data_IF_433655862586
#
_entry.id   IF_433655862586
#
_cell.length_a   1.000
_cell.length_b   1.000
_cell.length_c   1.000
_cell.angle_alpha   90.00
_cell.angle_beta   90.00
_cell.angle_gamma   90.00
#
_symmetry.space_group_name_H-M   'P 1'
#
loop_
_entity.id
_entity.type
_entity.pdbx_description
1 polymer ?
#
# COMPACT_ATOMS: atom_id res chain seq x y z
N UNK A 1 9.33 13.79 -7.77
CA UNK A 1 8.21 12.77 -8.69
C UNK A 1 8.02 13.13 -10.83
N UNK A 2 7.42 14.88 -10.31
CA UNK A 2 6.85 15.52 -11.72
C UNK A 2 7.57 16.33 -12.05
N UNK A 3 8.88 16.49 -11.16
CA UNK A 3 10.15 17.15 -11.84
C UNK A 3 11.21 15.82 -12.71
N UNK A 4 11.09 14.46 -11.83
CA UNK A 4 11.77 13.56 -12.72
C UNK A 4 11.00 12.87 -13.68
N UNK A 5 9.85 12.80 -13.99
CA UNK A 5 8.62 12.56 -14.99
C UNK A 5 9.36 14.01 -16.30
N UNK A 6 9.54 15.20 -15.59
CA UNK A 6 9.70 16.12 -17.10
C UNK A 6 11.27 15.78 -17.29
N UNK A 7 12.06 15.76 -16.69
CA UNK A 7 13.72 15.33 -17.02
C UNK A 7 13.36 13.96 -18.16
N UNK A 8 12.95 12.85 -17.45
CA UNK A 8 12.46 11.62 -18.38
C UNK A 8 12.16 11.87 -19.94
N UNK A 9 11.22 12.83 -20.05
CA UNK A 9 10.19 13.01 -21.05
C UNK A 9 11.24 13.97 -21.93
N UNK A 10 12.28 14.81 -21.21
CA UNK A 10 12.88 15.93 -22.53
C UNK A 10 13.94 15.45 -22.13
N UNK A 11 14.34 14.14 -22.35
CA UNK A 11 15.60 13.56 -22.37
C UNK A 11 15.91 13.03 -23.73
N UNK A 12 16.92 13.95 -24.56
CA UNK A 12 16.25 12.84 -25.79
C UNK A 12 17.04 11.70 -26.45
N UNK A 13 17.77 10.89 -25.41
CA UNK A 13 18.70 9.59 -25.58
C UNK A 13 17.20 8.68 -25.43
N UNK A 14 17.69 7.31 -26.58
CA UNK A 14 16.32 6.53 -26.79
C UNK A 14 16.38 5.64 -26.21
N UNK A 15 17.64 5.11 -25.53
CA UNK A 15 18.17 4.18 -25.12
C UNK A 15 17.75 4.64 -22.92
N UNK A 16 16.55 5.12 -22.95
CA UNK A 16 16.22 5.65 -21.62
C UNK A 16 15.35 4.52 -20.91
N UNK A 17 15.12 4.27 -19.33
CA UNK A 17 14.05 3.76 -18.59
C UNK A 17 13.73 4.61 -17.50
N UNK A 18 12.29 4.40 -17.42
CA UNK A 18 11.16 5.62 -16.38
C UNK A 18 11.59 5.00 -15.38
N UNK A 19 11.77 5.04 -14.29
CA UNK A 19 11.69 4.28 -12.99
C UNK A 19 11.15 5.82 -12.26
N UNK A 20 10.39 6.59 -12.31
CA UNK A 20 10.43 7.07 -12.00
C UNK A 20 8.68 7.66 -10.99
N UNK A 21 8.10 6.59 -11.57
CA UNK A 21 6.43 6.44 -10.65
C UNK A 21 6.41 4.85 -10.79
N UNK A 22 6.12 4.11 -9.91
CA UNK A 22 5.81 2.72 -9.95
C UNK A 22 4.48 2.32 -10.48
N UNK A 23 4.64 2.28 -12.38
CA UNK A 23 3.14 1.48 -12.69
C UNK A 23 3.22 0.76 -13.60
N UNK A 24 3.09 -0.37 -13.94
CA UNK A 24 3.01 -1.43 -14.56
C UNK A 24 3.10 -0.87 -16.16
N UNK A 25 4.11 -1.22 -16.80
CA UNK A 25 4.19 -0.87 -18.21
C UNK A 25 4.42 -2.28 -19.02
N UNK A 26 4.02 -1.94 -20.18
CA UNK A 26 4.46 -3.22 -21.37
C UNK A 26 5.74 -2.60 -21.84
N UNK A 27 6.55 -4.07 -22.84
CA UNK A 27 7.73 -3.65 -23.42
C UNK A 27 7.75 -2.67 -24.35
N UNK A 28 6.57 -1.93 -24.68
CA UNK A 28 5.93 -0.69 -25.72
C UNK A 28 5.79 0.30 -25.18
N UNK A 29 6.06 0.56 -23.61
CA UNK A 29 6.07 1.56 -22.71
C UNK A 29 4.71 1.69 -22.15
N UNK A 30 3.87 1.37 -22.70
CA UNK A 30 2.16 1.82 -22.27
C UNK A 30 1.78 1.19 -21.05
N UNK A 31 0.97 2.06 -20.21
CA UNK A 31 0.14 1.22 -18.57
C UNK A 31 -1.14 0.74 -19.71
N UNK A 32 -1.57 -0.37 -19.44
CA UNK A 32 -2.89 -0.87 -20.13
C UNK A 32 -3.99 -1.34 -19.24
N UNK A 33 -5.33 -0.80 -19.62
CA UNK A 33 -6.28 -1.13 -18.93
C UNK A 33 -7.01 -2.14 -18.81
N UNK A 34 -7.11 -2.94 -18.10
CA UNK A 34 -7.15 -4.45 -17.91
C UNK A 34 -8.87 -4.63 -18.54
N UNK A 35 -8.66 -5.32 -19.48
CA UNK A 35 -9.95 -6.29 -20.30
C UNK A 35 -11.01 -5.86 -19.20
N UNK A 36 -10.97 -6.55 -17.87
CA UNK A 36 -11.36 -7.14 -16.91
C UNK A 36 -11.91 -6.02 -16.08
N UNK A 37 -10.97 -4.63 -16.00
CA UNK A 37 -12.03 -2.90 -15.52
C UNK A 37 -12.48 -2.82 -16.40
N UNK A 38 -12.65 -2.66 -17.41
CA UNK A 38 -13.09 -2.35 -18.99
C UNK A 38 -14.72 -3.52 -19.17
N UNK A 39 -14.55 -4.17 -18.80
CA UNK A 39 -16.15 -4.69 -19.18
C UNK A 39 -16.79 -4.53 -17.68
N UNK A 40 -16.12 -4.78 -16.61
CA UNK A 40 -17.24 -3.52 -15.55
C UNK A 40 -17.33 -2.54 -15.35
N UNK A 41 -16.67 -1.61 -16.18
CA UNK A 41 -16.93 -0.06 -16.28
C UNK A 41 -18.32 -0.04 -17.28
N UNK A 42 -17.96 -0.75 -18.17
CA UNK A 42 -19.50 -0.81 -19.32
C UNK A 42 -20.90 -1.98 -18.56
N UNK A 43 -20.37 -2.78 -17.56
CA UNK A 43 -21.47 -3.05 -16.87
C UNK A 43 -22.07 -1.98 -15.86
N UNK A 44 -21.16 -1.49 -15.34
CA UNK A 44 -21.79 -0.68 -14.20
C UNK A 44 -22.50 1.09 -14.86
N UNK A 45 -21.84 1.30 -16.27
CA UNK A 45 -22.13 1.97 -16.99
C UNK A 45 -23.77 1.63 -17.56
N UNK A 46 -23.85 -0.12 -17.42
CA UNK A 46 -25.48 -0.03 -18.12
C UNK A 46 -26.07 -0.56 -17.19
N UNK A 47 -26.00 -0.82 -15.72
CA UNK A 47 -26.94 -1.09 -14.55
C UNK A 47 -26.84 -0.22 -13.94
N UNK A 48 -25.88 0.99 -13.06
CA UNK A 48 -26.45 1.52 -12.50
C UNK A 48 -27.34 2.62 -12.77
N UNK A 49 -27.94 2.86 -11.93
CA UNK A 49 -29.31 3.74 -11.94
C UNK A 49 -29.41 4.98 -11.06
N UNK A 50 -28.12 4.58 -9.80
CA UNK A 50 -28.40 5.87 -9.13
C UNK A 50 -27.00 6.14 -8.58
N UNK A 51 -26.85 7.69 -8.23
CA UNK A 51 -25.61 7.61 -7.34
C UNK A 51 -25.42 8.35 -6.09
N UNK A 52 -26.48 7.55 -5.32
CA UNK A 52 -26.56 7.96 -3.69
C UNK A 52 -25.58 7.93 -2.91
N UNK A 53 -25.23 8.42 -1.81
CA UNK A 53 -24.58 8.31 -0.82
C UNK A 53 -24.46 6.57 -0.38
N UNK A 54 -22.69 6.20 -0.27
CA UNK A 54 -22.57 4.83 0.24
C UNK A 54 -22.26 5.22 1.87
N UNK A 55 -22.43 3.80 2.83
CA UNK A 55 -22.27 3.79 4.06
C UNK A 55 -20.69 4.42 4.22
N UNK A 56 -20.47 4.60 5.78
CA UNK A 56 -19.38 5.34 5.92
C UNK A 56 -18.15 4.04 6.28
N UNK A 57 -18.55 3.00 6.13
CA UNK A 57 -17.48 2.05 5.45
C UNK A 57 -17.09 1.72 4.06
N UNK A 58 -17.80 2.21 3.33
CA UNK A 58 -18.10 2.17 1.87
C UNK A 58 -19.24 0.89 1.37
N UNK A 59 -18.92 0.33 -0.02
CA UNK A 59 -19.72 -0.58 -0.38
C UNK A 59 -19.75 -2.06 0.48
N UNK A 60 -20.54 -2.86 0.89
CA UNK A 60 -20.55 -4.02 1.45
C UNK A 60 -20.05 -5.25 -0.18
N UNK A 61 -20.83 -4.87 -1.15
CA UNK A 61 -20.15 -5.85 -2.27
C UNK A 61 -19.05 -5.94 -2.58
N UNK A 62 -18.34 -4.69 -2.31
CA UNK A 62 -17.18 -4.42 -3.00
C UNK A 62 -16.04 -5.08 -1.75
N UNK A 63 -16.32 -5.06 -0.34
CA UNK A 63 -15.65 -5.69 0.85
C UNK A 63 -15.69 -6.73 0.54
N UNK A 64 -16.39 -7.54 0.48
CA UNK A 64 -17.05 -8.91 0.12
C UNK A 64 -16.20 -9.12 -0.97
N UNK A 65 -15.72 -8.56 -2.25
CA UNK A 65 -15.17 -8.93 -3.45
C UNK A 65 -14.12 -8.74 -3.06
N UNK A 66 -13.20 -7.57 -2.12
CA UNK A 66 -11.65 -7.71 -2.05
C UNK A 66 -11.17 -8.62 -0.88
N UNK A 67 -12.22 -8.69 0.14
CA UNK A 67 -12.13 -10.33 0.99
C UNK A 67 -11.37 -11.24 -0.27
N UNK A 68 -12.33 -11.75 -0.39
CA UNK A 68 -11.89 -12.92 -1.73
C UNK A 68 -11.37 -13.03 -2.30
N UNK A 69 -11.04 -11.79 -3.22
CA UNK A 69 -9.93 -12.04 -4.02
C UNK A 69 -8.33 -11.62 -2.84
N UNK A 70 -8.25 -10.96 -1.99
CA UNK A 70 -7.15 -10.97 -1.16
C UNK A 70 -6.78 -12.08 -0.18
N UNK A 71 -7.73 -12.64 0.37
CA UNK A 71 -7.66 -13.42 1.96
C UNK A 71 -8.17 -14.73 1.23
N UNK A 72 -9.17 -14.73 0.12
CA UNK A 72 -9.72 -16.70 -0.27
C UNK A 72 -10.70 -17.01 0.79
N UNK A 73 -10.28 -17.99 1.36
CA UNK A 73 -10.75 -18.39 2.47
C UNK A 73 -9.63 -18.92 3.58
N UNK A 74 -8.41 -18.15 3.35
CA UNK A 74 -7.91 -18.68 4.61
C UNK A 74 -8.01 -17.94 5.78
N UNK A 75 -8.90 -17.12 5.51
CA UNK A 75 -9.25 -16.48 7.29
C UNK A 75 -10.82 -16.38 7.01
N UNK A 76 -11.58 -16.75 8.42
CA UNK A 76 -12.75 -17.29 8.22
C UNK A 76 -13.84 -15.80 8.13
N UNK A 77 -14.62 -15.15 7.43
CA UNK A 77 -15.36 -14.08 7.25
C UNK A 77 -15.42 -13.26 8.89
N UNK A 78 -16.20 -13.87 9.75
CA UNK A 78 -16.14 -13.56 11.04
C UNK A 78 -15.25 -12.45 12.02
N UNK A 79 -13.98 -13.03 11.22
CA UNK A 79 -12.63 -12.62 11.50
C UNK A 79 -12.09 -11.17 11.04
N UNK A 80 -13.02 -10.94 9.68
CA UNK A 80 -12.45 -9.95 8.69
C UNK A 80 -13.49 -8.40 9.33
N UNK A 81 -12.57 -7.36 9.16
CA UNK A 81 -13.64 -6.11 8.97
C UNK A 81 -12.86 -5.14 7.76
N UNK A 82 -13.64 -4.64 7.16
CA UNK A 82 -13.23 -3.54 5.73
C UNK A 82 -14.10 -3.06 5.88
N UNK A 83 -12.97 -1.68 5.23
CA UNK A 83 -13.21 -0.12 4.88
C UNK A 83 -12.78 0.25 3.94
N UNK A 84 -13.88 0.83 3.09
CA UNK A 84 -13.03 1.41 1.91
C UNK A 84 -12.52 2.70 2.41
N UNK A 85 -11.46 3.28 1.69
CA UNK A 85 -10.70 4.52 1.98
C UNK A 85 -10.00 5.11 0.41
N UNK A 86 -9.92 6.23 0.14
CA UNK A 86 -8.92 6.62 -0.52
C UNK A 86 -7.97 6.48 -1.51
N UNK A 87 -7.59 5.01 -2.11
CA UNK A 87 -6.39 4.68 -2.09
C UNK A 87 -5.67 4.04 -1.19
N UNK A 88 -4.24 3.65 -1.10
CA UNK A 88 -3.48 2.85 0.29
C UNK A 88 -2.83 4.22 0.84
N UNK A 89 -2.37 5.24 0.54
CA UNK A 89 -2.22 6.56 1.44
C UNK A 89 -3.61 6.07 2.15
N UNK A 90 -4.48 6.42 1.80
CA UNK A 90 -5.58 7.03 2.64
C UNK A 90 -5.98 5.34 3.54
N UNK A 91 -5.63 4.26 3.48
CA UNK A 91 -5.83 2.98 4.11
C UNK A 91 -4.56 3.14 5.57
N UNK A 92 -3.25 3.14 4.72
CA UNK A 92 -2.22 3.77 5.44
C UNK A 92 -2.28 4.37 6.67
N UNK A 93 -3.36 5.40 6.14
CA UNK A 93 -3.58 6.87 7.52
C UNK A 93 -4.06 6.29 8.54
N UNK A 94 -5.18 5.80 7.49
CA UNK A 94 -6.40 5.50 8.25
C UNK A 94 -6.15 4.13 10.12
N UNK A 95 -5.40 3.26 9.52
CA UNK A 95 -4.66 2.26 10.02
C UNK A 95 -3.81 2.98 11.61
N UNK A 96 -2.81 4.10 10.96
CA UNK A 96 -2.12 4.59 11.60
C UNK A 96 -2.75 5.23 12.96
N UNK A 97 -4.03 5.82 12.43
CA UNK A 97 -5.09 6.81 13.45
C UNK A 97 -5.50 6.08 14.10
N UNK A 98 -5.92 5.10 13.78
CA UNK A 98 -6.51 3.84 14.49
C UNK A 98 -5.44 3.65 15.73
N UNK A 99 -4.65 3.34 15.47
CA UNK A 99 -3.53 2.73 16.12
C UNK A 99 -3.57 3.93 17.07
N UNK A 100 -2.97 5.11 16.65
CA UNK A 100 -2.98 6.23 17.75
C UNK A 100 -3.96 6.48 18.62
N UNK A 101 -5.20 6.20 18.09
CA UNK A 101 -6.67 6.10 19.61
C UNK A 101 -6.38 4.84 20.19
N UNK A 102 -5.79 3.85 19.78
CA UNK A 102 -6.01 2.46 20.38
C UNK A 102 -4.78 2.26 21.56
N UNK A 103 -3.76 2.49 20.99
CA UNK A 103 -2.76 1.88 21.77
C UNK A 103 -1.44 3.40 21.42
N UNK A 104 -1.76 4.67 21.79
CA UNK A 104 -1.41 6.33 21.86
C UNK A 104 0.03 5.80 22.06
N UNK A 105 0.91 4.93 22.67
CA UNK A 105 2.05 5.21 23.14
C UNK A 105 3.09 3.67 21.95
N UNK A 106 2.09 3.26 21.01
CA UNK A 106 2.57 2.16 20.59
C UNK A 106 4.21 2.67 19.53
N UNK A 107 4.72 1.93 19.43
CA UNK A 107 5.89 2.45 18.02
C UNK A 107 5.67 1.88 17.11
N UNK A 108 5.28 2.58 15.78
CA UNK A 108 5.29 2.07 14.79
C UNK A 108 6.36 1.34 13.96
N UNK A 109 6.91 0.46 13.54
CA UNK A 109 8.08 -0.31 12.93
C UNK A 109 7.84 -0.21 11.73
N UNK A 110 8.78 0.01 10.91
CA UNK A 110 9.11 0.38 9.71
C UNK A 110 10.57 -0.40 8.77
N UNK A 111 10.55 -1.02 7.83
CA UNK A 111 11.06 -1.14 7.22
C UNK A 111 12.33 -0.60 6.48
N UNK A 112 13.69 -0.84 6.40
CA UNK A 112 14.76 0.34 5.63
C UNK A 112 15.34 -0.73 4.86
N UNK A 113 14.92 -0.60 3.34
CA UNK A 113 14.03 1.30 2.69
C UNK A 113 12.81 0.81 3.24
N UNK A 114 12.14 1.94 2.89
CA UNK A 114 10.31 2.24 2.96
C UNK A 114 9.80 2.66 2.33
N UNK A 115 8.86 3.27 1.85
CA UNK A 115 7.83 4.26 0.89
C UNK A 115 8.03 5.30 1.72
N UNK A 116 8.44 6.50 1.32
CA UNK A 116 8.37 7.65 2.05
C UNK A 116 6.97 8.34 2.54
N UNK A 117 6.12 7.97 2.34
CA UNK A 117 5.01 8.05 3.19
C UNK A 117 4.69 7.27 4.14
N UNK A 118 5.43 6.39 4.60
CA UNK A 118 5.20 5.61 5.67
C UNK A 118 5.81 6.56 6.47
N UNK A 119 6.91 7.34 7.00
CA UNK A 119 7.47 7.76 8.38
C UNK A 119 6.58 9.39 7.71
N UNK A 120 6.50 9.91 6.31
CA UNK A 120 5.69 10.80 6.76
C UNK A 120 4.25 11.37 7.10
N UNK A 121 3.36 10.01 7.10
CA UNK A 121 2.08 10.03 8.01
C UNK A 121 2.46 9.78 9.53
N UNK A 122 3.23 8.65 9.96
CA UNK A 122 3.66 8.62 11.33
C UNK A 122 4.21 9.59 12.42
N UNK A 123 4.67 10.96 11.26
CA UNK A 123 5.34 12.00 11.64
C UNK A 123 4.13 12.95 12.22
N UNK A 124 3.55 12.67 11.06
CA UNK A 124 2.21 14.20 10.60
C UNK A 124 1.27 13.34 11.96
N UNK A 125 0.87 12.32 12.41
CA UNK A 125 0.36 11.89 13.47
C UNK A 125 1.08 12.16 14.86
N UNK A 126 2.00 12.23 14.91
CA UNK A 126 2.64 12.27 15.97
C UNK A 126 3.17 11.33 17.12
N UNK A 127 3.21 9.99 15.85
CA UNK A 127 3.52 8.92 16.36
C UNK A 127 5.07 8.31 16.21
N UNK A 128 5.87 7.28 17.22
CA UNK A 128 6.86 7.03 17.38
C UNK A 128 6.95 5.87 16.40
N UNK A 129 8.33 6.34 15.46
CA UNK A 129 8.78 5.07 14.57
C UNK A 129 9.95 4.67 14.80
N UNK A 130 10.38 3.71 14.55
CA UNK A 130 11.21 2.12 14.60
C UNK A 130 11.56 2.02 12.80
N UNK A 131 12.93 1.81 12.73
CA UNK A 131 13.22 1.08 11.47
C UNK A 131 13.99 -0.26 11.99
N UNK A 132 13.36 -1.26 11.33
CA UNK A 132 13.97 -2.95 11.36
C UNK A 132 14.93 -2.61 9.85
N UNK A 133 16.00 -3.33 10.15
CA UNK A 133 16.91 -3.94 8.93
C UNK A 133 16.23 -4.74 7.65
N UNK A 134 15.89 -4.80 6.81
CA UNK A 134 14.98 -5.77 5.44
C UNK A 134 16.09 -5.81 4.49
N UNK A 135 16.84 -4.39 3.83
CA UNK A 135 17.38 -5.10 2.60
C UNK A 135 19.02 -5.28 2.81
N UNK A 136 20.21 -5.99 1.91
CA UNK A 136 20.84 -6.36 2.16
C UNK A 136 21.59 -5.94 1.56
N UNK A 137 22.65 -4.74 1.01
CA UNK A 137 23.15 -4.10 0.09
C UNK A 137 24.40 -5.12 -0.78
N UNK A 138 24.90 -5.71 0.24
CA UNK A 138 26.16 -7.09 -0.32
C UNK A 138 25.32 -7.75 -1.08
N UNK A 139 24.37 -8.77 -0.93
CA UNK A 139 23.76 -10.15 -1.61
C UNK A 139 22.73 -9.07 -2.48
N UNK A 140 22.31 -7.75 -2.18
CA UNK A 140 20.59 -7.71 -2.99
C UNK A 140 19.63 -8.48 -2.72
N UNK A 141 19.85 -8.93 -1.34
CA UNK A 141 18.78 -9.54 -0.64
C UNK A 141 17.69 -8.77 0.44
N UNK A 142 17.48 -10.41 1.09
CA UNK A 142 16.68 -9.71 2.46
C UNK A 142 17.81 -9.75 3.48
N UNK A 143 17.84 -9.06 4.56
CA UNK A 143 18.80 -9.37 5.70
C UNK A 143 17.72 -9.95 6.97
N UNK A 144 17.42 -11.42 6.84
CA UNK A 144 16.95 -11.90 7.38
C UNK A 144 16.91 -12.02 9.14
N UNK A 145 18.52 -12.31 9.14
CA UNK A 145 18.98 -12.55 10.34
C UNK A 145 18.69 -10.77 11.25
N UNK A 146 19.19 -9.46 10.43
CA UNK A 146 18.99 -8.36 10.99
C UNK A 146 17.55 -7.89 11.11
N UNK A 147 16.58 -8.07 10.46
CA UNK A 147 15.29 -8.05 10.00
C UNK A 147 14.30 -8.80 11.61
N UNK A 148 15.10 -9.96 11.64
CA UNK A 148 14.70 -10.62 12.81
C UNK A 148 14.85 -10.08 14.08
N UNK A 149 16.40 -9.77 14.65
CA UNK A 149 16.99 -9.19 15.66
C UNK A 149 16.06 -7.92 15.95
N UNK A 150 16.16 -7.33 14.76
CA UNK A 150 15.18 -5.84 15.13
C UNK A 150 13.69 -5.96 15.86
N UNK A 151 13.39 -6.66 14.80
CA UNK A 151 11.94 -7.10 15.15
C UNK A 151 11.64 -7.34 16.98
N UNK A 152 12.98 -8.71 17.15
CA UNK A 152 12.21 -8.63 18.23
C UNK A 152 12.01 -7.94 19.56
N UNK A 153 13.11 -6.91 19.15
CA UNK A 153 12.82 -5.52 20.38
C UNK A 153 11.73 -4.83 20.06
N UNK A 154 10.45 -5.30 19.52
CA UNK A 154 9.03 -4.60 19.29
C UNK A 154 8.50 -5.02 20.78
N UNK A 155 7.97 -4.51 21.45
CA UNK A 155 6.90 -4.37 22.54
C UNK A 155 5.14 -4.65 22.25
N UNK A 156 4.59 -4.93 23.59
CA UNK A 156 3.15 -5.60 23.09
C UNK A 156 2.67 -4.61 22.80
N UNK A 157 1.81 -4.36 21.86
CA UNK A 157 1.18 -3.13 21.32
C UNK A 157 1.58 -2.19 20.45
N UNK A 158 2.93 -2.62 20.11
CA UNK A 158 3.53 -1.49 18.67
C UNK A 158 3.00 -2.53 17.35
N UNK A 159 3.25 -1.95 16.28
CA UNK A 159 2.60 -2.20 15.25
C UNK A 159 4.01 -2.01 14.20
N UNK A 160 4.21 -3.53 13.38
CA UNK A 160 5.07 -3.83 12.66
C UNK A 160 4.67 -3.50 10.85
N UNK A 161 4.80 -3.01 10.17
CA UNK A 161 4.53 -2.60 9.16
C UNK A 161 5.22 -3.48 7.89
N UNK A 162 4.39 -4.22 7.38
CA UNK A 162 4.95 -5.49 6.94
C UNK A 162 4.54 -5.00 5.24
N UNK A 163 5.74 -5.78 3.93
CA UNK A 163 4.84 -5.38 2.53
C UNK A 163 4.66 -6.71 2.03
N UNK A 164 3.65 -7.11 1.83
CA UNK A 164 2.94 -8.71 1.52
C UNK A 164 3.39 -8.44 0.24
N UNK A 165 3.57 -7.90 -0.80
CA UNK A 165 4.15 -7.90 -2.29
C UNK A 165 4.96 -6.69 -2.88
N UNK A 166 5.45 -7.17 -3.78
CA UNK A 166 6.51 -5.86 -3.71
C UNK A 166 6.76 -4.37 -3.07
N UNK A 167 7.97 -4.79 -2.24
CA UNK A 167 8.36 -4.33 -1.60
C UNK A 167 8.60 -2.71 -1.89
N UNK A 168 8.05 -2.00 -1.40
CA UNK A 168 7.54 0.03 -1.75
C UNK A 168 8.65 0.45 -0.85
#
# INVERSE_FOLDING_TARGET
ILRLMAMFRDDPRRDKVDLGVGVYRTPDGRTPVLRAVKAAEQQIWNTQDTKSYVALAGDVAFHGAMRQLILGNSVPATRVAALATPGGTGAVRQVLEMTRKLTPDATIWISTPTWPNHPSIIEYLGLTAREYRYYDPDTGGLDRVGMLADLEQAQAGDLILLHACCHN
#
